data_IF_546711761801
#
_entry.id   IF_546711761801
#
_cell.length_a   1.000
_cell.length_b   1.000
_cell.length_c   1.000
_cell.angle_alpha   90.00
_cell.angle_beta   90.00
_cell.angle_gamma   90.00
#
_symmetry.space_group_name_H-M   'P 1'
#
loop_
_entity.id
_entity.type
_entity.pdbx_description
1 polymer ?
#
# COMPACT_ATOMS: atom_id res chain seq x y z
N UNK A 1 -7.59 19.81 -3.44
CA UNK A 1 -6.91 19.53 -2.70
C UNK A 1 -6.64 17.75 -2.70
N UNK A 2 -7.77 16.69 -2.55
CA UNK A 2 -7.72 15.58 -2.71
C UNK A 2 -7.32 14.92 -3.88
N UNK A 3 -7.11 15.56 -5.18
CA UNK A 3 -6.71 14.75 -6.38
C UNK A 3 -5.66 15.07 -6.76
N UNK A 4 -5.00 15.80 -6.55
CA UNK A 4 -3.22 16.20 -6.37
C UNK A 4 -2.88 14.98 -5.13
N UNK A 5 -3.49 14.58 -3.83
CA UNK A 5 -2.83 13.77 -3.07
C UNK A 5 -3.00 12.52 -3.53
N UNK A 6 -4.00 12.33 -3.83
CA UNK A 6 -4.35 10.90 -4.85
C UNK A 6 -3.32 10.47 -5.60
N UNK A 7 -3.00 11.78 -6.71
CA UNK A 7 -2.23 11.58 -7.62
C UNK A 7 -0.63 11.75 -7.23
N UNK A 8 0.25 12.26 -6.46
CA UNK A 8 1.04 12.03 -5.85
C UNK A 8 1.86 10.85 -5.44
N UNK A 9 1.07 9.83 -4.84
CA UNK A 9 1.68 8.62 -5.02
C UNK A 9 2.31 7.63 -6.27
N UNK A 10 0.94 8.12 -7.29
CA UNK A 10 1.24 7.50 -8.86
C UNK A 10 1.84 8.16 -9.68
N UNK A 11 2.30 9.91 -9.06
CA UNK A 11 3.36 10.74 -9.60
C UNK A 11 4.82 9.81 -9.40
N UNK A 12 4.85 9.86 -8.06
CA UNK A 12 6.50 9.70 -7.23
C UNK A 12 6.71 8.29 -8.10
N UNK A 13 5.47 7.62 -7.91
CA UNK A 13 5.66 5.90 -8.10
C UNK A 13 6.41 5.69 -9.51
N UNK A 14 5.52 6.34 -10.50
CA UNK A 14 5.41 6.50 -12.36
C UNK A 14 7.01 7.05 -12.59
N UNK A 15 7.65 7.95 -11.88
CA UNK A 15 9.00 8.52 -11.97
C UNK A 15 9.92 7.75 -11.31
N UNK A 16 10.07 6.55 -11.14
CA UNK A 16 11.07 5.54 -10.47
C UNK A 16 12.26 5.91 -10.99
N UNK A 17 12.32 6.23 -11.77
CA UNK A 17 13.85 6.82 -12.55
C UNK A 17 14.26 8.23 -11.98
N UNK A 18 13.71 8.75 -11.41
CA UNK A 18 14.22 10.25 -11.44
C UNK A 18 13.77 10.84 -10.24
N UNK A 19 13.34 10.16 -8.77
CA UNK A 19 13.27 10.77 -7.57
C UNK A 19 13.90 10.32 -6.69
N UNK A 20 14.89 10.36 -6.05
CA UNK A 20 16.13 9.93 -4.73
C UNK A 20 15.29 9.52 -3.34
N UNK A 21 14.26 11.27 -3.52
CA UNK A 21 13.76 11.65 -2.24
C UNK A 21 11.96 11.83 -2.23
N UNK A 22 11.27 11.12 -2.04
CA UNK A 22 9.60 11.26 -1.98
C UNK A 22 8.93 12.76 -0.82
N UNK A 23 10.02 13.23 -0.38
CA UNK A 23 9.21 14.60 0.37
C UNK A 23 9.67 15.43 -0.96
N UNK A 24 10.21 15.43 -1.90
CA UNK A 24 10.46 16.22 -3.27
C UNK A 24 9.83 16.22 -4.09
N UNK A 25 9.22 17.26 -4.72
CA UNK A 25 8.13 17.10 -5.56
C UNK A 25 9.07 17.18 -6.78
N UNK A 26 8.26 16.64 -7.92
CA UNK A 26 9.58 16.11 -9.28
C UNK A 26 9.00 17.35 -10.14
N UNK A 27 10.34 17.72 -10.97
CA UNK A 27 10.27 18.65 -12.13
C UNK A 27 9.46 18.02 -12.94
N UNK A 28 8.75 17.13 -13.20
CA UNK A 28 8.08 16.83 -14.38
C UNK A 28 6.78 16.29 -14.15
N UNK A 29 6.06 15.80 -14.71
CA UNK A 29 4.85 15.46 -14.68
C UNK A 29 5.03 13.86 -15.37
N UNK A 30 4.84 12.62 -15.37
CA UNK A 30 4.39 11.62 -16.29
C UNK A 30 3.50 11.99 -17.54
N UNK A 31 3.46 11.13 -18.85
CA UNK A 31 2.59 11.62 -19.92
C UNK A 31 1.67 11.15 -19.45
N UNK A 32 1.35 9.99 -18.87
CA UNK A 32 0.20 9.57 -18.38
C UNK A 32 -0.97 10.20 -17.51
N UNK A 33 -0.17 10.89 -16.39
CA UNK A 33 -1.09 12.10 -15.69
C UNK A 33 -1.04 13.45 -16.11
N UNK A 34 -0.12 13.68 -17.45
CA UNK A 34 -0.41 14.81 -17.80
C UNK A 34 -1.47 14.84 -18.66
N UNK A 35 -1.72 13.75 -19.63
CA UNK A 35 -2.90 13.21 -20.39
C UNK A 35 -4.46 13.20 -19.83
N UNK A 36 -4.14 12.72 -18.56
CA UNK A 36 -5.30 12.50 -17.98
C UNK A 36 -5.54 13.85 -16.78
N UNK A 37 -4.81 14.85 -16.35
CA UNK A 37 -5.00 16.16 -16.06
C UNK A 37 -5.81 16.58 -17.07
N UNK A 38 -5.32 17.10 -18.25
CA UNK A 38 -5.36 17.94 -19.21
C UNK A 38 -6.95 17.06 -20.07
N UNK A 39 -7.25 16.19 -19.69
CA UNK A 39 -8.64 15.93 -20.27
C UNK A 39 -9.59 15.95 -18.94
N UNK A 40 -9.43 16.11 -18.04
CA UNK A 40 -9.86 16.30 -16.85
C UNK A 40 -10.17 17.49 -16.79
N UNK A 41 -9.46 18.62 -16.76
CA UNK A 41 -9.68 19.81 -16.70
C UNK A 41 -9.84 20.66 -17.74
N UNK A 42 -10.13 19.95 -18.64
CA UNK A 42 -10.26 20.87 -20.30
C UNK A 42 -9.49 21.78 -20.98
N UNK A 43 -8.19 21.68 -20.00
CA UNK A 43 -7.32 22.23 -20.93
C UNK A 43 -6.54 21.69 -21.79
N UNK A 44 -5.04 22.02 -22.05
CA UNK A 44 -4.13 21.73 -23.05
C UNK A 44 -2.96 21.16 -22.23
N UNK A 45 -2.12 19.86 -22.70
CA UNK A 45 -0.79 19.61 -21.33
C UNK A 45 -0.28 19.94 -21.26
N UNK A 46 0.53 21.53 -22.55
CA UNK A 46 0.78 22.49 -21.81
C UNK A 46 0.91 23.52 -20.74
N UNK A 47 -0.28 23.44 -20.71
CA UNK A 47 -0.88 24.85 -19.49
C UNK A 47 -0.48 23.85 -18.01
N UNK A 48 -1.12 22.77 -17.95
CA UNK A 48 -0.78 21.77 -16.83
C UNK A 48 0.81 21.80 -16.55
N UNK A 49 1.65 21.77 -17.52
CA UNK A 49 2.45 21.69 -17.46
C UNK A 49 3.46 22.61 -16.37
N UNK A 50 2.70 24.03 -17.05
CA UNK A 50 3.10 25.80 -16.86
C UNK A 50 2.24 25.50 -14.86
N UNK A 51 1.07 24.84 -14.74
CA UNK A 51 0.19 25.02 -13.12
C UNK A 51 1.17 23.94 -12.16
N UNK A 52 1.60 22.86 -12.78
CA UNK A 52 2.66 22.02 -12.13
C UNK A 52 3.75 22.56 -11.76
N UNK A 53 4.28 23.15 -12.53
CA UNK A 53 5.67 24.66 -12.27
C UNK A 53 5.57 25.37 -11.23
N UNK A 54 4.35 25.67 -11.44
CA UNK A 54 3.56 26.95 -10.18
C UNK A 54 3.35 26.44 -8.69
N UNK A 55 2.72 25.11 -8.88
CA UNK A 55 1.88 24.77 -7.67
C UNK A 55 2.48 23.38 -7.25
N UNK A 56 3.95 22.70 -8.26
CA UNK A 56 3.83 21.47 -7.22
C UNK A 56 4.41 21.49 -6.07
N UNK A 57 4.95 22.30 -5.36
CA UNK A 57 5.72 22.72 -3.85
C UNK A 57 4.81 23.07 -3.13
N UNK A 58 3.52 23.58 -3.33
CA UNK A 58 2.31 23.41 -2.23
C UNK A 58 1.70 22.19 -2.36
N UNK A 59 1.56 21.77 -3.68
CA UNK A 59 0.38 20.16 -3.95
C UNK A 59 1.19 19.30 -3.43
N UNK A 60 2.57 18.75 -3.32
CA UNK A 60 3.56 17.85 -2.61
C UNK A 60 3.20 18.05 -1.01
N UNK A 61 2.94 17.01 -0.89
CA UNK A 61 2.63 16.40 0.86
C UNK A 61 4.46 16.16 1.30
N UNK A 62 4.96 17.11 1.98
CA UNK A 62 6.02 15.96 2.42
C UNK A 62 5.42 15.08 3.92
N UNK A 63 6.89 14.08 3.99
CA UNK A 63 6.17 12.59 5.36
C UNK A 63 4.74 12.45 5.11
N UNK A 64 4.51 12.01 3.88
CA UNK A 64 3.08 11.27 3.90
C UNK A 64 3.10 10.12 4.09
N UNK A 65 2.19 9.36 5.01
CA UNK A 65 2.13 8.33 4.62
C UNK A 65 1.53 7.56 3.60
N UNK A 66 2.36 6.85 2.79
CA UNK A 66 2.07 6.35 1.63
C UNK A 66 1.60 5.08 1.64
N UNK A 67 1.07 4.77 2.59
CA UNK A 67 0.17 3.57 2.86
C UNK A 67 -1.21 4.13 3.12
N UNK A 68 -1.25 5.27 3.68
CA UNK A 68 -2.60 5.94 4.05
C UNK A 68 -3.96 5.86 2.55
N UNK A 69 -4.79 5.03 3.14
CA UNK A 69 -6.10 5.26 2.33
C UNK A 69 -6.28 6.73 1.67
N UNK A 70 -6.17 7.47 0.79
CA UNK A 70 -6.59 8.41 -0.40
C UNK A 70 -7.77 8.74 0.48
N UNK A 71 -8.38 9.54 1.35
CA UNK A 71 -9.56 10.07 1.47
C UNK A 71 -10.95 9.96 -0.22
N UNK A 72 -11.50 9.30 -0.18
CA UNK A 72 -12.35 9.75 -1.50
C UNK A 72 -12.37 10.79 -2.05
N UNK A 73 -12.38 11.13 -3.13
CA UNK A 73 -12.66 12.63 -3.47
C UNK A 73 -14.39 13.18 -3.11
N UNK A 74 -14.60 14.03 -2.56
CA UNK A 74 -15.97 14.04 -2.17
C UNK A 74 -15.81 14.88 -3.85
N UNK A 75 -17.54 14.17 -4.16
CA UNK A 75 -17.99 14.95 -5.62
C UNK A 75 -17.61 13.73 -6.80
N UNK A 76 -18.51 13.28 -7.08
CA UNK A 76 -18.66 12.71 -8.88
C UNK A 76 -18.29 13.32 -9.79
N UNK A 77 -16.10 13.83 -9.77
CA UNK A 77 -15.49 13.48 -10.94
C UNK A 77 -15.64 12.33 -11.23
N UNK A 78 -16.00 11.84 -12.17
CA UNK A 78 -16.62 10.47 -13.17
C UNK A 78 -15.45 10.02 -13.33
N UNK A 79 -13.89 10.51 -13.68
CA UNK A 79 -12.82 9.87 -14.46
C UNK A 79 -12.15 9.54 -12.93
N UNK A 80 -12.27 10.20 -11.88
CA UNK A 80 -11.10 9.82 -10.92
C UNK A 80 -11.35 8.23 -10.08
N UNK A 81 -13.04 8.61 -9.96
CA UNK A 81 -13.67 7.92 -9.43
C UNK A 81 -13.34 6.22 -10.06
N UNK A 82 -13.06 6.07 -11.35
CA UNK A 82 -12.54 4.98 -12.28
C UNK A 82 -11.41 3.85 -11.55
N UNK A 83 -10.45 4.76 -11.36
CA UNK A 83 -8.84 4.29 -10.62
C UNK A 83 -9.22 3.39 -9.97
N UNK A 84 -8.83 2.18 -9.60
CA UNK A 84 -8.32 1.27 -8.69
C UNK A 84 -7.33 2.13 -7.96
N UNK A 85 -7.04 1.80 -6.51
CA UNK A 85 -6.25 2.56 -5.52
C UNK A 85 -4.94 1.76 -5.89
N UNK A 86 -3.96 2.44 -5.58
CA UNK A 86 -2.31 1.83 -6.10
C UNK A 86 -1.63 1.76 -4.54
N UNK A 87 -1.56 0.78 -4.10
CA UNK A 87 -0.47 0.51 -2.94
C UNK A 87 1.10 0.36 -3.09
N UNK A 88 2.19 1.22 -2.50
CA UNK A 88 3.83 0.57 -3.09
C UNK A 88 4.18 0.80 -1.48
N UNK A 89 5.42 0.13 -1.83
CA UNK A 89 6.07 -0.25 -0.61
C UNK A 89 6.54 0.82 -0.18
N UNK A 90 6.56 1.42 1.63
CA UNK A 90 7.03 2.62 2.23
C UNK A 90 8.64 3.27 1.91
N UNK A 91 9.66 2.19 1.47
CA UNK A 91 11.06 2.05 0.86
C UNK A 91 10.98 2.13 -0.39
N UNK A 92 12.09 3.00 -1.14
CA UNK A 92 12.59 3.44 -2.29
C UNK A 92 13.52 2.61 -2.46
N UNK A 93 14.32 2.51 -1.59
CA UNK A 93 15.91 2.12 -1.53
C UNK A 93 16.19 1.08 -0.76
N UNK A 94 16.67 0.02 -1.09
CA UNK A 94 17.42 -0.89 -0.04
C UNK A 94 18.23 -0.74 1.51
N UNK A 95 16.61 -1.00 2.26
CA UNK A 95 16.84 -1.07 3.66
C UNK A 95 17.95 -2.23 4.44
N UNK A 96 18.15 -3.33 3.14
CA UNK A 96 19.31 -3.77 3.65
C UNK A 96 20.94 -3.51 3.92
N UNK A 97 21.56 -2.92 5.16
CA UNK A 97 22.75 -3.16 5.20
C UNK A 97 23.87 -3.84 5.14
N UNK A 98 23.73 -4.68 4.36
CA UNK A 98 24.68 -5.95 4.24
C UNK A 98 24.55 -6.15 2.62
N UNK A 99 23.36 -5.18 2.11
CA UNK A 99 23.46 -5.41 0.74
C UNK A 99 25.22 -5.35 -0.10
N UNK A 100 25.29 -6.03 -0.61
CA UNK A 100 26.35 -6.02 -1.52
C UNK A 100 26.88 -4.56 -2.33
N UNK A 101 25.88 -3.96 -3.24
CA UNK A 101 25.84 -2.54 -3.10
C UNK A 101 26.11 -1.52 -2.39
N UNK A 102 25.12 -1.51 -1.24
CA UNK A 102 26.02 -1.13 -0.38
C UNK A 102 27.50 -1.17 0.12
N UNK A 103 28.06 -2.40 0.62
CA UNK A 103 28.93 -1.98 1.14
C UNK A 103 30.11 -1.64 0.22
N UNK A 104 29.48 -1.59 -0.97
CA UNK A 104 30.94 -1.61 -2.24
C UNK A 104 30.71 0.07 -2.37
N UNK A 105 29.30 0.70 -1.83
CA UNK A 105 29.24 2.09 -2.66
C UNK A 105 29.25 2.74 -1.82
N UNK A 106 28.75 2.41 -0.62
CA UNK A 106 28.26 3.30 0.42
C UNK A 106 26.64 3.91 0.72
N UNK A 107 26.38 3.75 -0.79
CA UNK A 107 25.07 4.44 -1.42
C UNK A 107 23.67 3.02 -1.04
N UNK A 108 22.92 3.68 -0.58
CA UNK A 108 21.62 2.63 -0.95
C UNK A 108 20.94 2.25 -2.26
N UNK A 109 20.71 1.06 -2.50
CA UNK A 109 20.79 0.44 -3.67
C UNK A 109 18.97 0.86 -4.00
N UNK A 110 19.09 1.24 -5.31
CA UNK A 110 17.49 2.40 -5.46
C UNK A 110 16.79 0.69 -6.09
N UNK A 111 14.85 0.51 -5.46
CA UNK A 111 14.51 -0.87 -6.34
C UNK A 111 14.10 -0.56 -7.11
N UNK A 112 13.90 -1.63 -8.06
CA UNK A 112 13.73 -2.06 -9.49
C UNK A 112 12.70 -2.79 -9.96
N UNK A 113 12.18 -3.38 -10.74
CA UNK A 113 11.02 -4.32 -11.36
C UNK A 113 10.24 -3.87 -10.35
N UNK A 114 9.43 -3.34 -10.63
CA UNK A 114 8.03 -3.57 -10.14
C UNK A 114 6.53 -3.84 -10.44
N UNK A 115 6.38 -5.03 -10.00
CA UNK A 115 5.28 -5.51 -9.70
C UNK A 115 4.24 -5.73 -9.34
N UNK A 116 3.25 -5.47 -10.26
CA UNK A 116 2.08 -5.05 -9.78
C UNK A 116 0.89 -6.41 -9.90
N UNK A 117 -0.19 -6.30 -8.95
CA UNK A 117 -1.06 -7.50 -8.79
C UNK A 117 -2.60 -6.59 -8.22
N UNK A 118 -3.40 -7.44 -8.55
CA UNK A 118 -4.79 -6.56 -8.21
C UNK A 118 -5.23 -7.16 -6.94
N UNK A 119 -6.01 -7.09 -5.86
CA UNK A 119 -6.52 -7.15 -4.80
C UNK A 119 -7.50 -6.67 -4.11
N UNK A 120 -7.50 -7.44 -3.27
CA UNK A 120 -9.28 -6.51 -2.37
C UNK A 120 -8.47 -6.02 -1.37
N UNK A 121 -8.97 -4.63 -1.02
CA UNK A 121 -8.97 -3.72 0.23
C UNK A 121 -10.21 -4.01 0.93
N UNK A 122 -10.33 -4.71 1.81
CA UNK A 122 -11.37 -5.12 2.71
C UNK A 122 -11.75 -3.73 3.86
N UNK A 123 -13.02 -2.90 3.55
CA UNK A 123 -13.13 -1.31 4.28
C UNK A 123 -14.13 -1.39 5.24
N UNK A 124 -14.38 -1.52 6.78
CA UNK A 124 -15.72 -1.07 7.45
C UNK A 124 -16.85 -0.20 6.44
N UNK A 125 -16.34 0.84 5.89
CA UNK A 125 -16.95 1.74 5.33
C UNK A 125 -17.56 1.91 3.65
N UNK A 126 -16.89 1.11 3.03
CA UNK A 126 -17.09 1.14 1.71
C UNK A 126 -17.31 -0.37 1.54
N UNK A 127 -17.45 -1.21 2.02
CA UNK A 127 -17.23 -2.76 1.94
C UNK A 127 -15.76 -2.97 1.11
N UNK A 128 -15.59 -4.31 0.43
CA UNK A 128 -14.59 -4.52 -0.46
C UNK A 128 -14.21 -3.60 -1.40
N UNK A 129 -13.01 -3.25 -1.95
CA UNK A 129 -12.82 -2.45 -3.45
C UNK A 129 -11.51 -2.94 -3.57
N UNK A 130 -11.32 -3.04 -4.86
CA UNK A 130 -10.26 -3.27 -5.86
C UNK A 130 -9.53 -2.75 -6.14
N UNK A 131 -7.93 -2.80 -5.55
CA UNK A 131 -6.49 -2.26 -5.34
C UNK A 131 -5.31 -2.61 -6.50
N UNK A 132 -4.46 -1.99 -6.83
CA UNK A 132 -3.19 -2.74 -7.17
C UNK A 132 -2.31 -2.60 -6.11
N UNK A 133 -2.01 -3.30 -6.00
CA UNK A 133 -0.24 -3.51 -5.36
C UNK A 133 0.78 -3.28 -5.99
N UNK A 134 1.61 -3.08 -5.55
CA UNK A 134 3.37 -2.91 -6.37
C UNK A 134 4.45 -3.73 -5.26
N UNK A 135 5.14 -4.32 -5.65
CA UNK A 135 6.09 -4.90 -5.18
C UNK A 135 7.31 -4.28 -5.57
N UNK A 136 8.18 -4.64 -5.23
CA UNK A 136 9.96 -3.93 -5.77
C UNK A 136 10.76 -5.03 -5.51
N UNK A 137 12.11 -4.87 -6.12
CA UNK A 137 13.25 -5.99 -6.00
C UNK A 137 14.30 -5.01 -5.26
N UNK A 138 15.31 -5.35 -5.04
CA UNK A 138 17.00 -5.03 -4.89
C UNK A 138 17.46 -5.53 -5.96
N UNK A 139 18.59 -5.60 -6.85
CA UNK A 139 19.43 -5.74 -8.18
C UNK A 139 19.90 -7.02 -7.49
N UNK A 140 20.72 -5.89 -5.93
CA UNK A 140 22.19 -6.89 -5.58
C UNK A 140 21.96 -7.62 -4.58
N UNK A 141 21.20 -7.56 -3.41
CA UNK A 141 20.83 -8.48 -2.59
C UNK A 141 19.47 -9.33 -2.82
N UNK A 142 18.67 -9.08 -3.84
CA UNK A 142 17.94 -10.17 -4.23
C UNK A 142 16.23 -9.68 -3.79
N UNK A 143 16.42 -9.38 -2.20
CA UNK A 143 15.26 -8.70 -1.48
C UNK A 143 14.09 -7.99 -2.20
N UNK A 144 13.07 -8.31 -1.94
CA UNK A 144 11.53 -8.29 -2.35
C UNK A 144 10.65 -7.24 -1.08
N UNK A 145 10.28 -5.83 -1.75
CA UNK A 145 9.77 -5.23 -0.86
C UNK A 145 8.02 -5.09 -1.31
N UNK A 146 7.48 -5.24 0.19
CA UNK A 146 5.65 -5.57 -0.21
C UNK A 146 5.57 -4.40 0.98
N UNK A 147 3.82 -3.89 0.70
CA UNK A 147 3.43 -2.88 1.48
C UNK A 147 4.17 -2.60 3.24
N UNK A 148 3.53 -4.03 3.38
CA UNK A 148 3.90 -4.27 5.17
C UNK A 148 5.56 -4.59 5.53
N UNK A 149 5.64 -5.91 4.55
CA UNK A 149 7.14 -5.70 4.99
C UNK A 149 7.71 -6.03 3.84
N UNK A 150 8.91 -6.39 3.82
CA UNK A 150 10.22 -7.22 2.75
C UNK A 150 10.58 -8.05 3.18
N UNK A 151 11.02 -9.48 2.23
CA UNK A 151 11.81 -10.21 2.06
C UNK A 151 13.41 -10.52 2.29
N UNK A 152 13.87 -10.91 2.98
CA UNK A 152 15.00 -11.14 2.82
C UNK A 152 15.68 -12.49 2.85
N UNK A 153 16.82 -12.67 2.34
CA UNK A 153 17.53 -13.97 2.41
C UNK A 153 18.66 -14.03 3.31
N UNK A 154 18.72 -15.09 4.28
CA UNK A 154 20.21 -15.00 4.94
C UNK A 154 21.23 -15.59 4.84
N UNK A 155 22.38 -15.62 5.27
CA UNK A 155 23.65 -16.27 5.04
C UNK A 155 23.39 -18.26 4.92
N UNK A 156 22.30 -18.24 5.31
CA UNK A 156 21.79 -20.04 5.14
C UNK A 156 21.09 -20.42 3.85
N UNK A 157 20.29 -19.16 3.17
CA UNK A 157 19.74 -19.48 1.81
C UNK A 157 17.97 -19.02 2.42
N UNK A 158 18.13 -19.31 3.90
CA UNK A 158 16.62 -19.00 4.63
C UNK A 158 16.11 -17.56 3.94
N UNK A 159 14.46 -17.35 3.16
CA UNK A 159 14.00 -16.39 3.52
C UNK A 159 13.09 -16.18 4.89
N UNK A 160 13.55 -14.89 5.24
CA UNK A 160 12.47 -14.11 6.53
C UNK A 160 11.54 -12.74 5.45
N UNK A 161 10.47 -12.66 6.74
CA UNK A 161 9.66 -11.99 6.30
C UNK A 161 9.76 -10.74 7.67
N UNK A 162 10.39 -9.74 7.26
CA UNK A 162 10.71 -8.51 8.34
C UNK A 162 9.78 -7.23 8.45
N UNK A 163 8.81 -7.21 8.88
CA UNK A 163 8.17 -5.81 9.01
C UNK A 163 8.60 -4.84 9.20
N UNK A 164 7.99 -3.71 8.30
CA UNK A 164 8.48 -2.16 9.29
C UNK A 164 8.57 -1.61 10.65
N UNK A 165 8.67 -0.75 10.48
CA UNK A 165 8.22 -0.49 12.31
C UNK A 165 7.09 0.10 12.34
N UNK A 166 6.51 0.00 13.53
CA UNK A 166 5.06 0.81 13.80
C UNK A 166 3.86 -0.65 13.51
N UNK A 167 2.56 0.16 13.50
CA UNK A 167 1.68 -0.79 13.04
C UNK A 167 1.06 0.27 12.19
N UNK A 168 0.55 -0.56 10.63
CA UNK A 168 0.51 -0.14 9.86
C UNK A 168 -1.06 -0.05 9.67
N UNK A 169 -1.16 1.04 8.93
CA UNK A 169 -3.06 1.76 8.24
C UNK A 169 -3.44 0.28 7.50
N UNK A 170 -2.86 -0.35 7.05
CA UNK A 170 -3.51 -1.30 6.07
C UNK A 170 -2.34 -2.45 5.81
N UNK A 171 -3.28 -3.58 6.74
CA UNK A 171 -2.87 -4.96 7.05
C UNK A 171 -2.62 -6.22 5.32
N UNK A 172 -1.60 -6.43 5.13
CA UNK A 172 -1.75 -7.44 3.82
C UNK A 172 -1.65 -8.38 4.44
N UNK A 173 -2.31 -9.69 4.26
CA UNK A 173 -3.13 -11.04 5.13
C UNK A 173 -2.34 -11.88 4.03
N UNK A 174 -3.00 -11.37 3.09
CA UNK A 174 -2.07 -12.50 1.57
C UNK A 174 -2.42 -11.91 0.56
N UNK A 175 -1.64 -12.30 -0.82
CA UNK A 175 -1.05 -11.55 -1.92
C UNK A 175 -2.26 -11.02 -2.16
N UNK A 176 -3.94 -11.15 -2.28
CA UNK A 176 -4.79 -10.81 -2.78
C UNK A 176 -5.50 -9.80 -1.83
N UNK A 177 -5.13 -9.87 -0.34
CA UNK A 177 -6.49 -9.26 0.18
C UNK A 177 -5.34 -8.73 1.66
N UNK A 178 -6.21 -7.13 1.38
CA UNK A 178 -5.83 -6.42 2.79
C UNK A 178 -6.71 -5.91 3.61
N UNK A 179 -6.38 -5.27 4.29
CA UNK A 179 -7.45 -4.92 5.58
C UNK A 179 -7.16 -3.58 6.15
N UNK A 180 -8.00 -2.89 6.35
CA UNK A 180 -8.17 -1.50 7.21
C UNK A 180 -7.71 -1.82 8.57
N UNK A 181 -6.83 -0.78 8.88
CA UNK A 181 -7.01 -1.14 10.53
C UNK A 181 -8.20 -1.03 11.37
N UNK A 182 -8.96 -0.08 11.27
CA UNK A 182 -10.62 0.07 11.78
C UNK A 182 -11.41 -1.46 11.31
N UNK A 183 -11.24 -1.90 10.67
CA UNK A 183 -11.91 -3.04 10.41
C UNK A 183 -11.02 -4.22 10.74
N UNK A 184 -9.59 -4.35 11.05
CA UNK A 184 -9.15 -5.04 11.95
C UNK A 184 -9.28 -5.11 13.47
N UNK A 185 -9.36 -3.65 14.05
CA UNK A 185 -10.49 -3.47 15.38
C UNK A 185 -11.40 -4.14 15.72
N UNK A 186 -12.37 -3.43 14.57
CA UNK A 186 -14.19 -3.95 15.04
C UNK A 186 -14.02 -5.76 15.14
N UNK A 187 -12.99 -6.52 13.91
CA UNK A 187 -12.84 -8.31 14.15
C UNK A 187 -12.67 -8.35 15.22
N UNK A 188 -11.29 -8.09 15.90
CA UNK A 188 -10.58 -8.16 17.50
C UNK A 188 -11.77 -7.66 18.51
N UNK A 189 -12.75 -6.92 18.00
CA UNK A 189 -13.40 -6.29 19.32
C UNK A 189 -15.06 -7.70 19.29
N UNK A 190 -15.13 -8.03 18.42
CA UNK A 190 -16.12 -9.30 17.84
C UNK A 190 -15.85 -10.54 18.36
N UNK A 191 -14.41 -10.72 18.26
CA UNK A 191 -13.89 -11.51 18.51
C UNK A 191 -13.50 -12.17 20.35
N UNK A 192 -13.55 -10.78 20.91
CA UNK A 192 -12.91 -10.66 22.16
C UNK A 192 -13.90 -10.10 22.72
N UNK A 193 -15.01 -9.21 22.57
CA UNK A 193 -15.93 -9.29 23.42
C UNK A 193 -17.65 -9.51 23.36
N UNK A 194 -17.50 -10.45 21.86
CA UNK A 194 -18.52 -10.83 21.43
C UNK A 194 -18.69 -12.51 21.45
N UNK A 195 -17.32 -12.78 21.65
CA UNK A 195 -17.07 -14.03 21.37
C UNK A 195 -17.08 -14.95 20.21
N UNK A 196 -17.36 -13.80 19.00
CA UNK A 196 -18.13 -14.22 18.00
C UNK A 196 -16.81 -15.22 16.90
N UNK A 197 -17.16 -16.40 15.96
CA UNK A 197 -16.51 -17.27 15.59
C UNK A 197 -15.91 -16.36 14.50
N UNK A 198 -14.60 -16.53 13.22
CA UNK A 198 -13.88 -16.16 12.72
C UNK A 198 -15.05 -16.63 11.64
N UNK A 199 -15.45 -17.51 11.41
CA UNK A 199 -16.88 -17.86 10.92
C UNK A 199 -17.97 -17.23 10.28
N UNK A 200 -18.79 -16.35 11.58
CA UNK A 200 -19.51 -15.55 11.81
C UNK A 200 -19.57 -14.62 11.51
N UNK A 201 -17.77 -13.63 11.87
CA UNK A 201 -17.59 -12.76 11.66
C UNK A 201 -17.22 -12.09 10.36
N UNK A 202 -17.28 -13.30 9.28
CA UNK A 202 -16.71 -13.65 7.81
C UNK A 202 -18.35 -13.57 7.13
N UNK A 203 -19.38 -14.19 7.60
CA UNK A 203 -20.58 -14.23 7.70
C UNK A 203 -20.91 -12.72 7.07
N UNK A 204 -20.85 -11.65 8.85
CA UNK A 204 -21.49 -10.54 8.70
C UNK A 204 -21.17 -9.67 8.00
N UNK A 205 -19.78 -10.09 8.16
CA UNK A 205 -18.83 -9.25 6.78
C UNK A 205 -19.56 -9.12 5.66
N UNK A 206 -19.63 -10.58 4.44
CA UNK A 206 -20.09 -10.57 3.64
C UNK A 206 -21.27 -9.71 3.67
N UNK A 207 -22.03 -10.24 4.51
CA UNK A 207 -23.97 -10.13 4.22
C UNK A 207 -23.71 -8.95 4.77
N UNK A 208 -23.60 -8.09 5.08
CA UNK A 208 -23.63 -6.60 5.75
C UNK A 208 -22.75 -5.51 5.01
N UNK A 209 -21.65 -5.84 4.78
CA UNK A 209 -20.59 -4.38 4.63
C UNK A 209 -19.99 -5.03 3.64
N UNK A 210 -19.87 -5.98 2.38
CA UNK A 210 -20.01 -6.23 1.86
C UNK A 210 -20.76 -6.17 0.29
N UNK A 211 -21.62 -5.10 0.68
CA UNK A 211 -22.81 -4.68 0.11
C UNK A 211 -22.45 -4.15 -0.94
N UNK A 212 -22.56 -4.13 -2.21
CA UNK A 212 -22.70 -2.94 -3.38
C UNK A 212 -21.35 -3.12 -4.23
N UNK A 213 -21.25 -3.87 -5.28
CA UNK A 213 -20.59 -3.58 -5.91
C UNK A 213 -21.24 -2.58 -7.03
N UNK A 214 -20.29 -1.24 -7.09
CA UNK A 214 -21.30 -0.23 -8.06
C UNK A 214 -20.53 -0.36 -9.29
N UNK A 215 -19.48 -1.88 -10.04
CA UNK A 215 -18.95 -1.99 -10.89
C UNK A 215 -18.47 -3.14 -11.36
N UNK A 216 -19.65 -4.49 -11.62
CA UNK A 216 -19.59 -5.83 -12.17
C UNK A 216 -18.22 -6.44 -11.48
N UNK A 217 -17.45 -5.79 -10.96
CA UNK A 217 -16.28 -6.57 -10.30
C UNK A 217 -16.92 -7.40 -8.54
N UNK A 218 -16.71 -8.12 -8.71
CA UNK A 218 -17.20 -9.50 -7.70
C UNK A 218 -15.61 -9.50 -6.42
N UNK A 219 -16.08 -8.89 -5.14
CA UNK A 219 -14.98 -9.17 -4.38
C UNK A 219 -15.12 -10.55 -4.12
N UNK A 220 -13.21 -10.66 -3.52
CA UNK A 220 -13.40 -12.19 -3.44
C UNK A 220 -14.21 -12.18 -1.82
N UNK A 221 -14.55 -13.07 -1.78
CA UNK A 221 -16.00 -13.15 -0.21
C UNK A 221 -14.45 -13.40 0.89
N UNK A 222 -14.83 -12.76 1.93
CA UNK A 222 -14.05 -12.68 3.00
C UNK A 222 -13.82 -14.57 3.71
N UNK A 223 -13.06 -15.03 3.96
CA UNK A 223 -12.64 -16.19 4.36
C UNK A 223 -12.18 -15.88 5.76
N UNK A 224 -12.96 -16.95 6.84
CA UNK A 224 -12.60 -17.27 8.21
C UNK A 224 -11.13 -17.23 8.28
N UNK A 225 -10.08 -17.98 7.47
CA UNK A 225 -9.05 -18.21 7.46
C UNK A 225 -8.13 -16.85 7.89
N UNK A 226 -8.52 -15.89 6.49
CA UNK A 226 -8.28 -14.50 6.38
C UNK A 226 -8.38 -13.65 8.13
N UNK A 227 -9.34 -13.92 8.71
CA UNK A 227 -9.42 -13.43 10.12
C UNK A 227 -8.67 -13.59 10.94
N UNK A 228 -8.51 -14.97 10.99
CA UNK A 228 -7.67 -15.69 12.17
C UNK A 228 -6.49 -15.18 12.02
N UNK A 229 -5.75 -15.26 10.46
CA UNK A 229 -4.50 -14.68 10.44
C UNK A 229 -4.12 -13.21 9.97
N UNK A 230 -5.64 -12.19 10.38
CA UNK A 230 -5.20 -11.19 10.26
C UNK A 230 -4.92 -10.93 12.20
N UNK A 231 -6.17 -11.56 13.05
CA UNK A 231 -5.96 -11.49 14.49
C UNK A 231 -4.23 -11.78 14.79
N UNK A 232 -3.92 -13.04 14.83
CA UNK A 232 -2.70 -13.25 14.83
C UNK A 232 -1.86 -12.74 14.29
N UNK A 233 -1.49 -11.70 13.48
CA UNK A 233 -1.08 -11.21 12.57
C UNK A 233 -0.90 -9.31 13.15
N UNK A 234 -1.72 -8.97 13.26
CA UNK A 234 -2.22 -7.87 13.95
C UNK A 234 -1.76 -7.82 15.30
N UNK A 235 -1.93 -8.84 16.09
CA UNK A 235 -1.37 -8.92 17.31
C UNK A 235 -0.14 -8.98 17.53
N UNK A 236 0.22 -9.56 17.00
CA UNK A 236 2.22 -10.00 16.69
C UNK A 236 2.63 -8.59 16.23
N UNK A 237 2.13 -7.89 15.31
CA UNK A 237 2.21 -6.68 14.70
C UNK A 237 2.60 -5.45 16.41
N UNK A 238 1.69 -5.42 16.94
CA UNK A 238 1.12 -4.73 18.13
C UNK A 238 2.37 -4.89 19.20
N UNK A 239 2.49 -6.27 19.58
CA UNK A 239 3.25 -6.36 20.35
C UNK A 239 4.71 -6.01 20.43
N UNK A 240 5.13 -6.04 19.31
CA UNK A 240 6.63 -5.94 18.88
C UNK A 240 6.43 -4.13 18.53
N UNK A 241 5.23 -3.48 18.57
CA UNK A 241 5.38 -1.89 18.14
C UNK A 241 5.64 -1.89 19.73
N UNK A 242 4.72 -2.20 20.99
CA UNK A 242 4.59 -1.98 22.36
C UNK A 242 6.42 -1.96 22.61
N UNK A 243 7.39 -2.98 22.21
CA UNK A 243 8.75 -3.61 22.98
C UNK A 243 9.43 -2.78 21.69
N UNK A 244 9.06 -2.22 21.22
CA UNK A 244 10.03 -1.26 19.83
C UNK A 244 11.05 -2.51 18.91
N UNK A 245 10.70 -3.48 18.74
CA UNK A 245 11.28 -4.52 18.59
C UNK A 245 10.41 -4.36 16.98
N UNK A 246 11.59 -5.34 16.00
CA UNK A 246 10.91 -5.55 14.75
C UNK A 246 10.38 -7.01 14.68
N UNK A 247 8.86 -7.32 14.09
CA UNK A 247 8.61 -8.60 13.96
C UNK A 247 9.66 -9.45 12.45
N UNK A 248 9.34 -10.68 12.94
CA UNK A 248 10.58 -11.18 11.82
C UNK A 248 9.94 -12.68 12.20
N UNK A 249 9.70 -13.27 10.50
CA UNK A 249 8.95 -14.43 10.44
C UNK A 249 9.55 -14.88 9.29
N UNK A 250 9.76 -16.67 9.21
CA UNK A 250 10.30 -17.18 8.20
C UNK A 250 9.61 -17.04 6.90
N UNK A 251 9.72 -16.90 5.76
CA UNK A 251 8.72 -17.07 4.86
C UNK A 251 7.93 -18.46 4.58
N UNK A 252 8.01 -19.37 5.12
CA UNK A 252 7.73 -20.23 5.30
C UNK A 252 6.19 -20.34 6.46
N UNK A 253 6.52 -19.53 7.11
CA UNK A 253 5.63 -19.53 8.18
C UNK A 253 3.97 -19.09 7.96
N UNK A 254 2.67 -20.00 8.28
CA UNK A 254 1.67 -19.37 7.98
C UNK A 254 1.47 -17.64 8.08
N UNK A 255 0.97 -16.40 7.17
CA UNK A 255 0.20 -15.35 7.74
C UNK A 255 -0.68 -15.60 8.87
#
# INVERSE_FOLDING_TARGET
MGLARRLQNRISWHELVALHNLDESPPGLPYSVLSFLASALGVSPTQVRALWDVFRDILWVKSRDVTAVSPPLIDDYGPFAESPEEFYPPTRTCLNTVCPYVLRTGHQQRLYDPRRHLAALYTLARGAIPVIITSLRCRACGSTYHLNYFSQADANGMEWRVYYQGVPTIVRVRAHALFKDKLCQLFRALTVHSHSSMMATSRVYNSTLSSGNPRGWQAPHLQPRDIANLFDLYALLLHHHEQRTRLRLPDSAPN
#
